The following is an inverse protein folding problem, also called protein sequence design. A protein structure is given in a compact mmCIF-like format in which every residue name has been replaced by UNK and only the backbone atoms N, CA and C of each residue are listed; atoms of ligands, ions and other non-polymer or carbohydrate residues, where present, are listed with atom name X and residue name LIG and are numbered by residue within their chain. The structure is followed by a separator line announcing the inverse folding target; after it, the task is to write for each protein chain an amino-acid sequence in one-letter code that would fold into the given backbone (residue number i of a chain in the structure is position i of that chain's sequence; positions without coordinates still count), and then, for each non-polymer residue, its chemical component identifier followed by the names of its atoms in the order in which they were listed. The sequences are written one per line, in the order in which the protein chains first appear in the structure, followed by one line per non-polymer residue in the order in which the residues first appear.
data_IF_191674667015
#
_entry.id   IF_191674667015
#
_cell.length_a   1.000
_cell.length_b   1.000
_cell.length_c   1.000
_cell.angle_alpha   90.00
_cell.angle_beta   90.00
_cell.angle_gamma   90.00
#
_symmetry.space_group_name_H-M   'P 1'
#
loop_
_entity.id
_entity.type
_entity.pdbx_description
1 polymer ?
#
# COMPACT_ATOMS: atom_id res chain seq x y z
N UNK A 1 15.29 -15.87 -68.81
CA UNK A 1 15.58 -16.43 -67.50
C UNK A 1 16.25 -15.49 -66.71
N UNK A 2 15.00 -15.02 -66.10
CA UNK A 2 15.34 -13.58 -65.14
C UNK A 2 15.14 -14.30 -64.17
N UNK A 3 15.76 -13.98 -62.99
CA UNK A 3 15.76 -14.70 -61.58
C UNK A 3 15.31 -13.50 -60.43
N UNK A 4 13.98 -13.41 -60.43
CA UNK A 4 13.36 -12.73 -59.16
C UNK A 4 14.17 -13.66 -58.01
N UNK A 5 14.67 -12.79 -57.03
CA UNK A 5 15.00 -13.10 -55.49
C UNK A 5 14.98 -11.66 -54.96
N UNK A 6 14.15 -11.47 -54.18
CA UNK A 6 13.48 -10.64 -53.51
C UNK A 6 13.89 -11.26 -51.76
N UNK A 7 15.05 -11.08 -50.71
CA UNK A 7 15.05 -11.54 -49.57
C UNK A 7 14.55 -10.63 -48.61
N UNK A 8 13.34 -10.48 -48.38
CA UNK A 8 12.43 -10.02 -47.01
C UNK A 8 13.56 -9.63 -46.07
N UNK A 9 14.01 -8.97 -45.31
CA UNK A 9 15.38 -9.05 -44.35
C UNK A 9 14.75 -8.14 -43.37
N UNK A 10 13.52 -8.26 -42.45
CA UNK A 10 13.71 -8.41 -40.92
C UNK A 10 13.36 -6.32 -40.85
N UNK A 11 12.78 -6.21 -40.53
CA UNK A 11 12.04 -4.97 -39.62
C UNK A 11 11.77 -5.59 -38.34
N UNK A 12 13.22 -5.72 -37.29
CA UNK A 12 13.15 -5.44 -35.98
C UNK A 12 12.96 -4.49 -35.61
N UNK A 13 11.49 -4.33 -35.79
CA UNK A 13 10.74 -3.31 -34.56
C UNK A 13 11.28 -3.22 -33.41
N UNK A 14 11.89 -2.72 -32.95
CA UNK A 14 12.54 -2.70 -31.37
C UNK A 14 11.34 -2.51 -30.29
N UNK A 15 10.80 -3.56 -30.22
CA UNK A 15 9.68 -3.23 -28.96
C UNK A 15 10.77 -2.81 -27.57
N UNK A 16 11.45 -1.94 -27.43
CA UNK A 16 11.61 -1.50 -26.00
C UNK A 16 10.43 -0.88 -25.51
N UNK A 17 9.71 -2.00 -24.69
CA UNK A 17 8.57 -2.06 -23.88
C UNK A 17 9.15 -1.43 -22.78
N UNK A 18 8.81 0.13 -22.61
CA UNK A 18 8.97 0.94 -21.65
C UNK A 18 8.11 -0.52 -20.51
N UNK A 19 8.57 -0.96 -19.59
CA UNK A 19 7.89 -1.57 -18.55
C UNK A 19 7.95 -0.61 -17.32
N UNK A 20 6.09 0.04 -17.33
CA UNK A 20 6.36 1.15 -16.14
C UNK A 20 6.94 0.16 -14.76
N UNK A 21 7.88 1.05 -14.28
CA UNK A 21 8.10 0.28 -13.28
C UNK A 21 6.92 0.13 -11.71
N UNK A 22 6.43 -1.01 -11.81
CA UNK A 22 5.73 -1.43 -10.71
C UNK A 22 6.20 -1.02 -9.27
N UNK A 23 5.62 -0.04 -9.15
CA UNK A 23 5.63 0.67 -7.63
C UNK A 23 5.20 -0.85 -6.85
N UNK A 24 6.42 -0.86 -5.90
CA UNK A 24 5.97 -1.99 -5.26
C UNK A 24 5.10 -1.01 -3.74
N UNK A 25 3.97 -1.80 -4.05
CA UNK A 25 2.89 -1.26 -2.12
C UNK A 25 3.80 -2.27 -1.45
N UNK A 26 3.66 -2.20 0.03
CA UNK A 26 3.90 -2.57 1.19
C UNK A 26 2.92 -2.34 2.29
N UNK A 27 1.90 -3.55 2.95
CA UNK A 27 1.01 -3.71 3.35
C UNK A 27 1.51 -3.88 4.94
N UNK A 28 1.46 -3.56 5.84
CA UNK A 28 1.58 -3.77 7.28
C UNK A 28 0.84 -3.57 7.86
N UNK A 29 0.04 -4.64 8.86
CA UNK A 29 -1.45 -4.88 9.40
C UNK A 29 -0.81 -5.17 10.68
N UNK A 30 -2.20 -4.81 11.88
CA UNK A 30 -1.88 -4.87 12.93
C UNK A 30 -3.38 -5.60 13.01
N UNK A 31 -3.81 -6.70 14.24
CA UNK A 31 -5.24 -6.85 14.39
C UNK A 31 -5.62 -6.76 15.86
N UNK A 32 -5.41 -5.56 16.34
CA UNK A 32 -6.21 -5.22 17.61
C UNK A 32 -8.03 -5.56 18.23
N UNK A 33 -8.27 -6.33 19.23
CA UNK A 33 -9.68 -6.26 19.89
C UNK A 33 -10.42 -6.42 18.82
N UNK A 34 -10.28 -7.42 17.67
CA UNK A 34 -11.20 -7.67 16.69
C UNK A 34 -11.10 -6.80 15.86
N UNK A 35 -10.68 -5.69 15.42
CA UNK A 35 -10.31 -5.00 14.09
C UNK A 35 -8.98 -5.73 13.46
N UNK A 36 -9.35 -5.21 11.95
CA UNK A 36 -7.64 -4.69 11.44
C UNK A 36 -7.49 -3.68 10.92
N UNK A 37 -6.51 -3.23 11.21
CA UNK A 37 -5.60 -1.81 10.67
C UNK A 37 -4.74 -2.83 9.55
N UNK A 38 -4.90 -1.44 8.62
CA UNK A 38 -3.61 -2.28 7.21
C UNK A 38 -3.36 -0.50 6.96
N UNK A 39 -2.09 -0.02 7.42
CA UNK A 39 -1.19 0.42 6.41
C UNK A 39 -0.77 0.31 5.03
N UNK A 40 -0.94 0.62 4.00
CA UNK A 40 -0.87 0.31 2.92
C UNK A 40 -0.12 1.91 2.02
N UNK A 41 1.69 1.34 1.68
CA UNK A 41 2.05 2.06 1.96
C UNK A 41 3.28 2.32 0.13
N UNK A 42 3.70 3.41 -0.36
CA UNK A 42 4.78 2.51 -1.06
C UNK A 42 6.80 2.59 -0.19
N UNK A 43 7.66 1.69 -0.91
CA UNK A 43 8.64 1.55 -0.61
C UNK A 43 9.54 3.16 -0.86
N UNK A 44 8.58 3.95 0.49
CA UNK A 44 9.47 5.24 -0.19
C UNK A 44 10.06 6.56 0.91
N UNK A 45 10.76 6.88 1.10
CA UNK A 45 10.90 7.79 2.28
C UNK A 45 10.33 9.44 2.13
N UNK A 46 9.14 9.30 2.19
CA UNK A 46 8.37 10.30 2.47
C UNK A 46 8.19 11.13 3.41
N UNK A 47 8.27 12.16 3.80
CA UNK A 47 7.61 12.72 5.40
C UNK A 47 6.46 12.58 5.86
N UNK A 48 5.40 12.07 4.92
CA UNK A 48 4.21 11.42 4.69
C UNK A 48 3.84 10.27 5.41
N UNK A 49 5.15 9.50 4.66
CA UNK A 49 4.69 7.67 5.38
C UNK A 49 5.41 7.67 6.29
N UNK A 50 6.36 8.50 6.85
CA UNK A 50 6.81 8.72 8.59
C UNK A 50 6.13 8.77 9.29
N UNK A 51 4.99 9.76 9.00
CA UNK A 51 3.86 10.67 10.00
C UNK A 51 2.82 9.36 9.89
N UNK A 52 2.65 8.72 9.01
CA UNK A 52 1.85 7.19 9.02
C UNK A 52 2.20 6.42 9.98
N UNK A 53 3.60 6.24 9.89
CA UNK A 53 4.01 4.81 10.61
C UNK A 53 4.54 5.05 11.98
N UNK A 54 5.14 6.04 12.19
CA UNK A 54 4.81 7.08 13.65
C UNK A 54 3.60 6.68 14.22
N UNK A 55 2.57 7.04 13.35
CA UNK A 55 1.28 6.48 14.23
C UNK A 55 0.53 5.37 14.72
N UNK A 56 1.00 4.42 13.11
CA UNK A 56 0.60 3.37 13.31
C UNK A 56 1.88 2.94 14.58
N UNK A 57 2.92 2.65 15.05
CA UNK A 57 3.86 2.71 16.10
C UNK A 57 3.21 3.22 17.44
N UNK A 58 2.76 4.38 17.69
CA UNK A 58 1.82 4.96 18.40
C UNK A 58 0.78 4.59 18.94
N UNK A 59 0.11 4.09 18.34
CA UNK A 59 -0.95 3.40 18.24
C UNK A 59 -0.70 2.08 19.06
N UNK A 60 0.07 1.15 18.65
CA UNK A 60 0.57 0.31 19.08
C UNK A 60 0.86 0.04 20.56
N UNK A 61 1.59 1.21 20.78
CA UNK A 61 2.67 1.48 22.07
C UNK A 61 1.57 1.52 23.22
N UNK A 62 0.16 1.96 22.60
CA UNK A 62 -0.76 1.97 24.14
C UNK A 62 -1.44 0.44 24.33
N UNK A 63 -2.00 -0.62 23.42
CA UNK A 63 -1.85 -2.03 23.87
C UNK A 63 -0.83 -2.52 24.51
N UNK A 64 0.04 -2.22 25.80
CA UNK A 64 0.94 -2.74 26.35
C UNK A 64 0.92 -4.35 27.32
N UNK A 65 -0.41 -4.06 27.14
CA UNK A 65 -1.18 -5.63 28.27
C UNK A 65 -0.96 -6.60 26.72
N UNK A 66 -1.48 -6.25 25.40
CA UNK A 66 -1.79 -7.18 24.73
C UNK A 66 -0.68 -6.84 23.30
N UNK A 67 0.67 -6.91 23.13
CA UNK A 67 1.51 -6.67 22.11
C UNK A 67 0.95 -6.50 20.86
N UNK A 68 0.18 -6.27 19.77
CA UNK A 68 0.15 -6.21 18.95
C UNK A 68 1.28 -6.84 17.97
N UNK A 69 0.99 -8.18 16.84
CA UNK A 69 2.00 -8.14 15.98
C UNK A 69 1.77 -7.39 14.50
N UNK A 70 2.54 -7.19 14.11
CA UNK A 70 2.95 -6.66 13.17
C UNK A 70 3.14 -7.49 11.74
N UNK A 71 2.61 -7.70 10.56
CA UNK A 71 2.51 -8.27 9.26
C UNK A 71 2.99 -7.62 8.39
N UNK A 72 4.56 -7.60 7.88
CA UNK A 72 4.04 -6.85 6.40
C UNK A 72 4.33 -7.75 5.19
N UNK A 73 3.82 -7.34 4.58
CA UNK A 73 3.63 -7.90 3.05
C UNK A 73 3.69 -7.02 1.72
N UNK A 74 4.21 -7.52 0.72
CA UNK A 74 4.30 -7.27 -0.57
C UNK A 74 3.11 -7.15 -1.27
N UNK A 75 2.28 -6.65 -2.02
CA UNK A 75 1.27 -6.95 -2.66
C UNK A 75 1.14 -5.75 -3.46
N UNK A 76 0.38 -5.79 -4.60
CA UNK A 76 -0.10 -4.78 -5.76
C UNK A 76 -1.63 -3.89 -5.44
N UNK A 77 -1.46 -2.68 -5.61
CA UNK A 77 -3.04 -1.77 -5.51
C UNK A 77 -4.19 -2.54 -5.92
N UNK A 78 -4.12 -3.17 -7.01
CA UNK A 78 -5.36 -3.83 -7.80
C UNK A 78 -5.76 -5.42 -7.31
N UNK A 79 -4.80 -5.93 -5.93
CA UNK A 79 -5.41 -6.52 -5.20
C UNK A 79 -5.72 -6.34 -3.85
N UNK A 80 -5.73 -5.06 -3.29
CA UNK A 80 -6.60 -4.73 -2.37
C UNK A 80 -8.03 -4.57 -3.04
N UNK A 81 -8.61 -5.17 -2.07
CA UNK A 81 -10.46 -4.72 -2.45
C UNK A 81 -10.96 -3.53 -2.50
N UNK A 82 -10.02 -3.00 -1.84
CA UNK A 82 -10.37 -1.15 -1.18
C UNK A 82 -9.93 -0.14 -2.47
N UNK A 83 -10.58 0.36 -2.91
CA UNK A 83 -10.45 1.31 -4.04
C UNK A 83 -9.78 2.57 -3.49
N UNK A 84 -8.27 2.28 -3.28
CA UNK A 84 -7.10 3.44 -2.77
C UNK A 84 -6.48 4.27 -4.29
N UNK A 85 -6.81 5.11 -3.89
CA UNK A 85 -6.59 6.22 -4.85
C UNK A 85 -5.50 7.27 -4.35
N UNK A 86 -5.16 7.25 -3.41
CA UNK A 86 -3.96 8.11 -2.51
C UNK A 86 -3.03 6.46 -1.55
N UNK A 87 -2.01 7.49 -1.36
CA UNK A 87 -0.90 6.88 -0.70
C UNK A 87 -0.36 7.82 0.13
N UNK A 88 0.01 7.40 1.33
CA UNK A 88 -0.13 6.21 2.12
C UNK A 88 -1.66 6.19 2.66
N UNK A 89 -1.91 5.20 2.82
CA UNK A 89 -3.49 5.14 3.41
C UNK A 89 -3.78 4.10 4.73
N UNK A 90 -4.42 4.50 5.38
CA UNK A 90 -4.73 3.42 6.68
C UNK A 90 -6.35 2.76 6.28
N UNK A 91 -6.43 1.77 6.63
CA UNK A 91 -7.66 0.38 6.38
C UNK A 91 -7.80 0.44 7.46
N UNK A 92 -8.69 0.66 8.21
CA UNK A 92 -9.80 -0.14 9.20
C UNK A 92 -10.53 -0.80 9.00
N UNK A 93 -10.46 -2.22 9.25
CA UNK A 93 -11.79 -3.18 8.97
C UNK A 93 -11.87 -3.80 11.00
N UNK A 94 -13.93 -4.04 10.71
CA UNK A 94 -14.16 -4.96 11.86
C UNK A 94 -14.58 -6.24 10.54
N UNK A 95 -14.28 -7.24 11.29
CA UNK A 95 -15.08 -8.75 10.38
C UNK A 95 -14.86 -8.84 9.20
N UNK A 96 -13.78 -8.01 8.59
CA UNK A 96 -13.46 -8.13 7.27
C UNK A 96 -13.83 -7.24 6.40
N UNK A 97 -15.19 -5.94 6.69
CA UNK A 97 -15.21 -4.94 5.66
C UNK A 97 -14.76 -3.56 6.67
N UNK A 98 -13.95 -2.72 5.41
CA UNK A 98 -13.74 -1.39 5.83
C UNK A 98 -14.72 -0.57 6.43
N UNK A 99 -14.56 -0.41 7.94
CA UNK A 99 -15.30 1.06 8.66
C UNK A 99 -14.52 2.31 8.72
N UNK A 100 -13.48 2.57 8.07
CA UNK A 100 -12.74 3.72 7.95
C UNK A 100 -11.67 3.62 7.41
N UNK A 101 -11.23 4.48 6.71
CA UNK A 101 -10.18 5.13 5.38
C UNK A 101 -9.58 6.39 6.28
N UNK A 102 -8.30 6.49 6.16
CA UNK A 102 -7.71 7.55 6.56
C UNK A 102 -6.43 7.80 5.23
N UNK A 103 -6.07 8.69 4.74
CA UNK A 103 -5.34 9.42 3.65
C UNK A 103 -4.99 10.40 3.38
N UNK A 104 -4.11 10.16 2.85
CA UNK A 104 -3.51 11.57 2.34
C UNK A 104 -2.44 12.27 3.24
N UNK A 105 -2.13 13.83 3.05
CA UNK A 105 -0.97 14.40 4.20
C UNK A 105 -1.78 14.97 4.87
N UNK A 106 -1.17 14.26 6.28
CA UNK A 106 -1.78 14.76 7.82
C UNK A 106 -0.50 14.05 8.36
N UNK A 107 -0.68 14.77 9.97
CA UNK A 107 0.32 14.28 10.96
C UNK A 107 -0.18 13.26 11.65
N UNK A 108 1.06 12.79 12.14
CA UNK A 108 0.81 11.69 13.29
C UNK A 108 -0.14 11.92 13.98
N UNK A 109 -0.95 12.65 15.22
CA UNK A 109 -1.32 13.27 16.25
C UNK A 109 -2.45 12.39 15.79
N UNK A 110 -3.08 13.40 14.31
CA UNK A 110 -4.74 13.31 13.84
C UNK A 110 -4.49 12.11 13.74
N UNK A 111 -3.96 11.24 12.98
CA UNK A 111 -3.92 10.07 12.41
C UNK A 111 -4.28 9.19 14.04
N UNK A 112 -3.32 9.14 14.85
CA UNK A 112 -3.72 8.66 16.34
C UNK A 112 -5.01 8.67 16.68
N UNK A 113 -5.58 9.71 16.84
CA UNK A 113 -6.79 10.02 17.62
C UNK A 113 -7.62 9.82 16.62
N UNK A 114 -7.71 9.87 15.26
CA UNK A 114 -8.68 8.96 14.69
C UNK A 114 -8.84 7.80 14.69
N UNK A 115 -7.47 6.77 14.79
CA UNK A 115 -7.51 5.64 15.15
C UNK A 115 -8.52 5.06 16.44
N UNK A 116 -8.07 6.31 17.99
CA UNK A 116 -8.81 5.81 19.00
C UNK A 116 -10.38 5.76 18.82
N UNK A 117 -10.34 7.10 18.21
CA UNK A 117 -11.92 7.55 18.04
C UNK A 117 -12.80 6.21 17.03
N UNK A 118 -11.82 5.62 16.13
CA UNK A 118 -12.75 4.40 15.54
C UNK A 118 -12.66 3.35 16.05
N UNK A 119 -11.49 3.04 16.82
CA UNK A 119 -11.23 1.23 17.65
C UNK A 119 -11.45 1.60 18.80
N UNK A 120 -12.84 1.23 19.83
CA UNK A 120 -13.46 1.48 20.75
C UNK A 120 -12.77 0.28 21.41
#
# INVERSE_FOLDING_TARGET
MTKTVLPIGIIFLLFTGCFPELKKIEVISAKPSGYEIQLVTEERELETEKAYMDAFIAFKNQYQEQPLEFFKSSSSLYSIEDKITQLPTLLIRKEGKTIAKISGERNSKEIVDQLKNTIK
#
